data_IF_816148483269
#
_entry.id   IF_816148483269
#
_cell.length_a   1.000
_cell.length_b   1.000
_cell.length_c   1.000
_cell.angle_alpha   90.00
_cell.angle_beta   90.00
_cell.angle_gamma   90.00
#
_symmetry.space_group_name_H-M   'P 1'
#
loop_
_entity.id
_entity.type
_entity.pdbx_description
1 polymer ?
#
# COMPACT_ATOMS: atom_id res chain seq x y z
N UNK A 1 -21.39 -4.82 -2.54
CA UNK A 1 -21.15 -5.22 -1.36
C UNK A 1 -19.79 -3.63 -1.26
N UNK A 2 -19.54 -2.71 -0.58
CA UNK A 2 -18.82 -1.97 -1.02
C UNK A 2 -17.83 -2.36 0.90
N UNK A 3 -16.61 -3.17 0.76
CA UNK A 3 -15.99 -3.31 2.07
C UNK A 3 -15.77 -2.34 2.12
N UNK A 4 -16.24 -1.82 3.55
CA UNK A 4 -15.56 -0.82 4.08
C UNK A 4 -14.43 -0.74 4.33
N UNK A 5 -13.36 -0.48 3.68
CA UNK A 5 -11.63 -0.52 3.98
C UNK A 5 -12.08 0.43 5.54
N UNK A 6 -11.55 -0.43 6.62
CA UNK A 6 -11.51 0.31 7.50
C UNK A 6 -9.89 0.93 7.61
N UNK A 7 -9.78 2.35 8.90
CA UNK A 7 -8.80 3.25 8.52
C UNK A 7 -7.38 2.92 8.16
N UNK A 8 -6.91 2.30 8.21
CA UNK A 8 -5.29 1.88 8.08
C UNK A 8 -5.58 1.21 6.35
N UNK A 9 -6.32 0.65 6.27
CA UNK A 9 -6.45 0.10 4.79
C UNK A 9 -7.25 0.92 3.91
N UNK A 10 -7.68 1.86 4.50
CA UNK A 10 -8.16 3.05 3.52
C UNK A 10 -7.00 4.01 3.46
N UNK A 11 -6.29 4.36 4.62
CA UNK A 11 -5.46 5.64 4.27
C UNK A 11 -3.96 4.80 3.65
N UNK A 12 -3.93 3.73 3.69
CA UNK A 12 -2.57 2.73 2.72
C UNK A 12 -3.18 3.22 1.68
N UNK A 13 -4.51 2.70 1.10
CA UNK A 13 -5.21 2.58 -0.66
C UNK A 13 -4.98 3.51 -0.80
N UNK A 14 -5.18 4.64 -0.11
CA UNK A 14 -5.57 5.92 -1.04
C UNK A 14 -4.07 7.35 -0.82
N UNK A 15 -3.31 6.55 0.14
CA UNK A 15 -2.23 7.06 0.01
C UNK A 15 -0.72 6.54 -1.31
N UNK A 16 -1.40 5.03 -1.48
CA UNK A 16 -0.74 4.68 -2.72
C UNK A 16 -1.55 5.04 -3.89
N UNK A 17 -2.75 5.74 -4.29
CA UNK A 17 -3.13 5.87 -4.98
C UNK A 17 -2.84 7.47 -5.08
N UNK A 18 -2.97 8.69 -4.21
CA UNK A 18 -2.03 9.82 -4.53
C UNK A 18 -0.55 9.69 -5.10
N UNK A 19 0.05 8.77 -4.62
CA UNK A 19 1.88 8.78 -4.75
C UNK A 19 2.09 7.80 -6.33
N UNK A 20 0.90 7.54 -6.83
CA UNK A 20 1.07 6.81 -8.39
C UNK A 20 1.20 5.88 -8.07
N UNK A 21 0.99 5.07 -6.99
CA UNK A 21 1.10 3.30 -7.12
C UNK A 21 0.29 2.74 -7.82
N UNK A 22 0.36 1.55 -8.36
CA UNK A 22 -0.74 0.96 -9.19
C UNK A 22 -1.30 0.09 -7.55
N UNK A 23 -2.36 -0.06 -7.55
CA UNK A 23 -3.21 -0.38 -6.37
C UNK A 23 -4.05 -1.87 -6.69
N UNK A 24 -4.05 -3.33 -6.17
CA UNK A 24 -4.67 -3.99 -6.23
C UNK A 24 -5.37 -4.62 -4.96
N UNK A 25 -6.17 -4.82 -5.05
CA UNK A 25 -7.20 -5.12 -3.97
C UNK A 25 -7.99 -6.48 -4.10
N UNK A 26 -6.58 -7.37 -3.26
CA UNK A 26 -7.09 -9.11 -3.63
C UNK A 26 -8.24 -9.34 -2.33
N UNK A 27 -9.09 -10.60 -2.79
CA UNK A 27 -9.78 -10.90 -1.46
C UNK A 27 -8.83 -11.64 0.10
N UNK A 28 -9.29 -11.45 1.18
CA UNK A 28 -8.83 -11.86 2.56
C UNK A 28 -7.67 -11.07 2.72
N UNK A 29 -8.06 -9.64 2.57
CA UNK A 29 -7.41 -8.23 2.87
C UNK A 29 -5.91 -8.49 2.69
N UNK A 30 -5.47 -8.72 1.56
CA UNK A 30 -4.33 -8.69 0.93
C UNK A 30 -4.09 -7.16 -0.15
N UNK A 31 -3.62 -6.15 0.17
CA UNK A 31 -3.41 -5.19 -0.98
C UNK A 31 -2.15 -5.32 -1.49
N UNK A 32 -1.76 -5.53 -2.90
CA UNK A 32 -0.68 -5.68 -3.55
C UNK A 32 -0.61 -3.98 -4.50
N UNK A 33 0.51 -3.52 -4.18
CA UNK A 33 0.93 -2.39 -4.47
C UNK A 33 2.55 -2.47 -5.13
N UNK A 34 2.16 -1.50 -6.52
CA UNK A 34 3.05 -1.73 -7.31
C UNK A 34 3.87 -0.42 -8.22
N UNK A 35 4.91 0.29 -7.85
CA UNK A 35 5.85 0.75 -8.80
C UNK A 35 7.21 0.60 -9.20
N UNK A 36 7.20 0.55 -10.39
CA UNK A 36 8.14 0.08 -11.25
C UNK A 36 8.88 -1.38 -10.65
N UNK A 37 9.59 -1.45 -10.06
CA UNK A 37 10.96 -2.33 -8.83
C UNK A 37 10.07 -2.68 -7.81
N UNK A 38 9.45 -1.62 -7.13
CA UNK A 38 8.96 -1.62 -5.95
C UNK A 38 7.69 -2.89 -5.69
N UNK A 39 7.43 -3.53 -5.07
CA UNK A 39 6.18 -4.45 -5.17
C UNK A 39 6.17 -4.28 -3.24
N UNK A 40 4.85 -3.37 -2.86
CA UNK A 40 4.43 -3.94 -1.35
C UNK A 40 3.35 -4.57 -1.56
N UNK A 41 3.44 -5.75 -0.30
CA UNK A 41 2.16 -6.54 -0.12
C UNK A 41 1.70 -6.33 1.25
N UNK A 42 0.77 -5.37 1.45
CA UNK A 42 0.09 -5.41 2.51
C UNK A 42 -1.20 -5.96 3.25
N UNK A 43 -1.02 -6.77 4.28
CA UNK A 43 -2.01 -7.62 4.84
C UNK A 43 -3.01 -6.73 6.13
N UNK A 44 -4.29 -6.79 5.73
CA UNK A 44 -4.68 -6.23 6.81
C UNK A 44 -6.29 -7.49 7.19
N UNK A 45 -6.72 -7.05 8.49
CA UNK A 45 -7.74 -7.83 9.06
C UNK A 45 -9.03 -7.61 8.57
N UNK A 46 -9.91 -8.12 8.68
CA UNK A 46 -11.52 -7.81 7.80
C UNK A 46 -12.32 -6.53 8.87
N UNK A 47 -11.43 -6.15 9.65
CA UNK A 47 -11.92 -4.64 9.98
C UNK A 47 -10.78 -3.72 9.16
N UNK A 48 -10.08 -4.16 8.43
CA UNK A 48 -9.46 -2.79 8.06
C UNK A 48 -7.89 -2.51 8.85
N UNK A 49 -7.85 -3.26 9.87
CA UNK A 49 -6.53 -3.07 10.72
C UNK A 49 -5.24 -3.40 9.93
N UNK A 50 -4.18 -2.87 10.09
CA UNK A 50 -2.87 -3.02 9.74
C UNK A 50 -2.52 -4.58 10.34
N UNK A 51 -1.97 -5.64 9.59
CA UNK A 51 -1.50 -7.13 10.40
C UNK A 51 -0.13 -6.79 9.94
N UNK A 52 0.66 -6.63 8.58
CA UNK A 52 1.66 -7.07 8.28
C UNK A 52 2.19 -6.57 7.20
N UNK A 53 3.28 -6.07 6.53
CA UNK A 53 3.61 -5.92 5.01
C UNK A 53 4.78 -6.76 4.90
N UNK A 54 5.01 -6.95 3.59
CA UNK A 54 6.15 -7.35 2.77
C UNK A 54 6.73 -6.33 1.54
N UNK A 55 7.99 -5.92 1.39
CA UNK A 55 8.23 -4.99 0.35
C UNK A 55 9.63 -5.61 -0.69
N UNK A 56 9.51 -5.43 -1.38
CA UNK A 56 10.39 -6.12 -2.25
C UNK A 56 10.68 -4.81 -3.40
N UNK A 57 12.71 -4.04 -3.45
CA UNK A 57 12.90 -2.90 -4.16
C UNK A 57 13.92 -3.48 -4.72
N UNK A 58 14.63 -2.30 -5.37
CA UNK A 58 15.36 -2.77 -6.44
C UNK A 58 16.75 -3.56 -6.09
N UNK A 59 16.96 -3.79 -4.21
CA UNK A 59 18.07 -4.71 -3.98
C UNK A 59 17.76 -6.12 -3.87
N UNK A 60 16.65 -6.30 -4.17
CA UNK A 60 15.80 -7.58 -4.25
C UNK A 60 15.81 -8.57 -2.69
N UNK A 61 15.89 -7.43 -1.77
CA UNK A 61 15.41 -8.31 -0.18
C UNK A 61 14.02 -8.04 -0.15
N UNK A 62 13.45 -9.16 0.15
CA UNK A 62 12.52 -8.93 1.07
C UNK A 62 12.14 -7.99 2.31
N UNK A 63 11.41 -7.16 2.83
CA UNK A 63 11.96 -6.46 4.05
C UNK A 63 10.45 -6.51 4.74
N UNK A 64 9.96 -7.13 5.97
CA UNK A 64 9.10 -6.52 6.45
C UNK A 64 8.83 -5.03 6.94
N UNK A 65 7.96 -4.55 6.63
CA UNK A 65 7.56 -3.26 7.73
C UNK A 65 6.44 -3.11 8.46
N UNK A 66 6.34 -2.07 9.31
CA UNK A 66 5.14 -1.63 10.32
C UNK A 66 4.52 -0.40 9.32
N UNK A 67 3.25 -0.36 9.75
CA UNK A 67 2.19 0.66 8.78
C UNK A 67 3.01 2.12 8.41
N UNK A 68 3.53 2.73 9.59
CA UNK A 68 4.56 3.98 9.81
C UNK A 68 5.48 4.11 8.47
N UNK A 69 6.27 3.10 8.46
CA UNK A 69 7.18 2.50 6.85
C UNK A 69 6.93 2.38 5.70
N UNK A 70 5.79 1.55 5.84
CA UNK A 70 4.99 1.57 4.15
C UNK A 70 4.11 2.48 3.99
N UNK A 71 3.72 3.87 4.52
CA UNK A 71 3.28 5.16 4.54
C UNK A 71 4.58 6.00 3.93
N UNK A 72 5.49 6.12 4.78
CA UNK A 72 6.87 6.75 4.17
C UNK A 72 7.70 6.15 2.41
N UNK A 73 7.43 4.96 2.88
CA UNK A 73 7.89 4.36 0.92
C UNK A 73 6.85 4.93 0.07
N UNK A 74 5.78 4.37 0.35
CA UNK A 74 4.48 4.96 -0.49
C UNK A 74 5.17 6.38 -1.08
N UNK A 75 4.83 7.54 0.18
CA UNK A 75 5.45 8.76 -0.45
C UNK A 75 6.43 9.35 -1.08
N UNK A 76 7.88 8.63 -0.21
CA UNK A 76 9.04 8.71 -0.60
C UNK A 76 9.14 8.38 -2.13
N UNK A 77 8.91 6.90 -2.67
CA UNK A 77 9.18 6.56 -3.57
C UNK A 77 7.99 6.88 -4.80
N UNK A 78 7.01 7.11 -4.28
CA UNK A 78 5.88 8.02 -4.85
C UNK A 78 5.90 9.35 -5.89
N UNK A 79 5.34 9.58 -6.57
CA UNK A 79 5.23 10.85 -7.24
C UNK A 79 3.82 11.73 -6.85
N UNK A 80 3.68 13.09 -5.97
CA UNK A 80 2.17 13.64 -5.72
C UNK A 80 1.53 13.31 -7.52
N UNK A 81 0.48 12.93 -7.35
CA UNK A 81 -0.11 12.89 -8.42
C UNK A 81 -1.15 14.15 -8.21
N UNK A 82 -0.87 15.37 -8.95
CA UNK A 82 -2.06 16.62 -8.91
C UNK A 82 -3.06 16.05 -9.55
N UNK A 83 -4.24 16.32 -9.01
CA UNK A 83 -5.26 16.29 -10.09
C UNK A 83 -5.04 17.25 -11.35
N UNK A 84 -5.64 16.63 -12.16
CA UNK A 84 -5.37 17.34 -13.62
C UNK A 84 -6.92 18.49 -13.24
N UNK A 85 -7.18 19.91 -12.91
CA UNK A 85 -8.30 20.92 -12.99
C UNK A 85 -9.40 20.47 -14.21
#
# INVERSE_FOLDING_TARGET
MAIQLGDDAHYVHSTARLFGWQVDWQPRGLLFLRRGEWVARVYFAPGGGFVRSTVHGDAHEARELGLSDVIRLLEREGFAIRPSA
#
